data_IF_820427841686
#
_entry.id   IF_820427841686
#
_cell.length_a   1.000
_cell.length_b   1.000
_cell.length_c   1.000
_cell.angle_alpha   90.00
_cell.angle_beta   90.00
_cell.angle_gamma   90.00
#
_symmetry.space_group_name_H-M   'P 1'
#
loop_
_entity.id
_entity.type
_entity.pdbx_description
1 polymer ?
#
# COMPACT_ATOMS: atom_id res chain seq x y z
N UNK A 1 -30.91 -21.53 -14.77
CA UNK A 1 -30.19 -21.57 -15.68
C UNK A 1 -30.07 -23.04 -15.30
N UNK A 2 -29.13 -23.88 -16.09
CA UNK A 2 -28.94 -25.30 -15.88
C UNK A 2 -27.56 -25.13 -17.12
N UNK A 3 -26.89 -26.25 -16.36
CA UNK A 3 -25.99 -27.00 -17.10
C UNK A 3 -26.05 -28.54 -17.67
N UNK A 4 -25.61 -28.66 -18.86
CA UNK A 4 -25.42 -30.34 -19.19
C UNK A 4 -24.26 -30.56 -19.78
N UNK A 5 -24.05 -32.24 -19.33
CA UNK A 5 -22.99 -32.35 -19.65
C UNK A 5 -22.70 -34.30 -19.54
N UNK A 6 -22.45 -33.78 -20.93
CA UNK A 6 -22.89 -35.21 -21.99
C UNK A 6 -21.45 -36.03 -22.44
N UNK A 7 -19.57 -35.95 -21.47
CA UNK A 7 -18.92 -36.07 -22.13
C UNK A 7 -19.36 -37.73 -21.93
N UNK A 8 -19.29 -38.55 -21.41
CA UNK A 8 -19.98 -39.44 -20.62
C UNK A 8 -20.47 -40.52 -22.21
N UNK A 9 -21.26 -39.86 -22.69
CA UNK A 9 -21.94 -40.38 -23.99
C UNK A 9 -21.00 -39.38 -25.73
N UNK A 10 -19.70 -39.07 -25.04
CA UNK A 10 -19.36 -38.51 -26.33
C UNK A 10 -19.09 -37.53 -26.86
N UNK A 11 -19.98 -36.31 -26.39
CA UNK A 11 -20.16 -35.41 -26.78
C UNK A 11 -19.88 -33.93 -25.58
N UNK A 12 -18.78 -33.57 -25.90
CA UNK A 12 -17.56 -32.68 -25.43
C UNK A 12 -18.37 -30.95 -25.44
N UNK A 13 -19.29 -30.94 -26.29
CA UNK A 13 -19.69 -29.07 -26.20
C UNK A 13 -20.20 -28.47 -25.25
N UNK A 14 -20.14 -27.58 -25.02
CA UNK A 14 -20.59 -26.70 -23.70
C UNK A 14 -21.94 -26.27 -23.74
N UNK A 15 -22.80 -27.33 -23.11
CA UNK A 15 -24.01 -26.76 -23.13
C UNK A 15 -24.38 -25.82 -21.46
N UNK A 16 -25.20 -24.80 -21.99
CA UNK A 16 -25.78 -23.80 -20.62
C UNK A 16 -27.07 -23.47 -21.81
N UNK A 17 -28.38 -23.91 -20.20
CA UNK A 17 -29.51 -23.64 -20.76
C UNK A 17 -30.18 -22.05 -20.06
N UNK A 18 -31.12 -21.23 -20.90
CA UNK A 18 -32.03 -20.55 -19.32
C UNK A 18 -33.26 -20.57 -20.06
N UNK A 19 -33.87 -20.70 -19.02
CA UNK A 19 -35.73 -20.20 -18.80
C UNK A 19 -36.01 -19.21 -18.41
N UNK A 20 -36.61 -18.62 -18.86
CA UNK A 20 -37.72 -17.35 -18.50
C UNK A 20 -38.82 -17.84 -18.02
N UNK A 21 -39.55 -19.39 -18.38
CA UNK A 21 -40.95 -19.06 -18.06
C UNK A 21 -41.18 -21.16 -17.09
N UNK A 22 -40.30 -20.77 -15.51
CA UNK A 22 -40.00 -22.16 -15.47
C UNK A 22 -39.74 -23.25 -15.68
N UNK A 23 -38.95 -23.41 -16.82
CA UNK A 23 -38.90 -24.90 -17.46
C UNK A 23 -39.71 -25.21 -18.62
N UNK A 24 -40.67 -24.35 -19.07
CA UNK A 24 -41.60 -24.58 -20.14
C UNK A 24 -40.39 -25.08 -21.69
N UNK A 25 -39.48 -23.40 -21.37
CA UNK A 25 -39.18 -23.84 -22.84
C UNK A 25 -37.82 -23.61 -22.84
N UNK A 26 -36.60 -23.73 -23.06
CA UNK A 26 -34.83 -23.51 -22.71
C UNK A 26 -34.35 -22.82 -24.13
N UNK A 27 -33.59 -22.06 -23.68
CA UNK A 27 -32.82 -21.61 -24.87
C UNK A 27 -31.16 -21.45 -24.45
N UNK A 28 -30.75 -22.15 -25.33
CA UNK A 28 -29.16 -22.28 -25.02
C UNK A 28 -28.27 -21.04 -25.26
N UNK A 29 -27.54 -20.79 -24.36
CA UNK A 29 -26.53 -19.67 -24.36
C UNK A 29 -25.37 -19.44 -23.93
N UNK A 30 -24.48 -20.52 -24.22
CA UNK A 30 -23.28 -20.87 -24.26
C UNK A 30 -22.73 -21.18 -25.77
N UNK A 31 -23.55 -20.91 -26.96
CA UNK A 31 -22.85 -20.74 -28.10
C UNK A 31 -21.28 -20.24 -28.30
N UNK A 32 -21.04 -19.27 -27.86
CA UNK A 32 -19.62 -18.30 -27.97
C UNK A 32 -18.70 -18.88 -26.97
N UNK A 33 -18.92 -20.26 -26.68
CA UNK A 33 -17.67 -20.95 -25.43
C UNK A 33 -17.10 -21.30 -26.65
N UNK A 34 -15.75 -21.68 -26.22
CA UNK A 34 -15.03 -22.27 -27.80
C UNK A 34 -15.12 -23.91 -27.32
N UNK A 35 -15.58 -24.33 -28.59
CA UNK A 35 -15.76 -26.32 -28.43
C UNK A 35 -14.51 -26.73 -28.52
N UNK A 36 -14.18 -27.43 -27.52
CA UNK A 36 -12.41 -28.74 -27.46
C UNK A 36 -13.07 -29.73 -27.00
N UNK A 37 -12.32 -30.79 -26.91
CA UNK A 37 -12.32 -31.98 -25.95
C UNK A 37 -12.69 -31.79 -24.50
N UNK A 38 -12.55 -30.68 -23.84
CA UNK A 38 -12.40 -30.25 -22.64
C UNK A 38 -13.67 -29.12 -22.31
N UNK A 39 -14.30 -28.86 -22.81
CA UNK A 39 -15.13 -27.64 -22.96
C UNK A 39 -16.85 -28.10 -22.42
N UNK A 40 -17.05 -29.18 -22.03
CA UNK A 40 -18.01 -29.08 -21.53
C UNK A 40 -18.32 -29.12 -19.82
N UNK A 41 -19.38 -28.54 -19.85
CA UNK A 41 -19.55 -27.32 -18.63
C UNK A 41 -20.29 -28.40 -17.13
N UNK A 42 -19.54 -28.19 -16.35
CA UNK A 42 -19.95 -28.82 -14.78
C UNK A 42 -20.30 -27.68 -14.09
N UNK A 43 -21.01 -26.23 -14.00
CA UNK A 43 -21.33 -25.90 -13.60
C UNK A 43 -21.74 -23.91 -13.91
N UNK A 44 -22.53 -23.68 -13.96
CA UNK A 44 -23.42 -22.14 -14.12
C UNK A 44 -23.70 -21.83 -12.66
N UNK A 45 -23.28 -20.33 -12.55
CA UNK A 45 -23.67 -19.13 -11.13
C UNK A 45 -24.42 -18.12 -11.89
N UNK A 46 -24.97 -17.31 -11.54
CA UNK A 46 -25.94 -16.27 -11.64
C UNK A 46 -25.08 -15.71 -10.71
N UNK A 47 -24.61 -14.18 -10.65
CA UNK A 47 -24.25 -13.28 -9.47
C UNK A 47 -25.09 -13.36 -8.54
N UNK A 48 -25.17 -12.81 -7.51
CA UNK A 48 -26.34 -12.91 -6.73
C UNK A 48 -26.84 -11.38 -6.19
N UNK A 49 -26.07 -10.15 -7.01
CA UNK A 49 -26.35 -9.00 -7.25
C UNK A 49 -27.03 -8.43 -8.62
N UNK A 50 -26.38 -8.66 -9.31
CA UNK A 50 -27.30 -8.19 -10.87
C UNK A 50 -27.01 -9.97 -11.54
N UNK A 51 -28.49 -9.20 -11.76
CA UNK A 51 -28.71 -10.80 -12.53
C UNK A 51 -28.34 -10.60 -14.03
N UNK A 52 -28.21 -11.65 -14.74
CA UNK A 52 -27.40 -11.88 -16.24
C UNK A 52 -26.12 -11.86 -16.19
N UNK A 53 -25.61 -11.57 -15.20
CA UNK A 53 -23.92 -11.46 -14.93
C UNK A 53 -23.80 -13.01 -14.58
N UNK A 54 -23.07 -14.08 -15.34
CA UNK A 54 -23.21 -15.72 -15.36
C UNK A 54 -21.49 -16.21 -15.26
N UNK A 55 -21.54 -16.89 -14.45
CA UNK A 55 -19.70 -17.62 -14.20
C UNK A 55 -20.24 -19.18 -14.72
N UNK A 56 -19.36 -19.57 -15.75
CA UNK A 56 -19.61 -21.20 -15.84
C UNK A 56 -18.08 -21.71 -16.02
N UNK A 57 -18.34 -22.91 -15.09
CA UNK A 57 -16.91 -23.77 -14.56
C UNK A 57 -16.73 -24.76 -16.11
N UNK A 58 -15.60 -25.33 -16.13
CA UNK A 58 -15.96 -26.26 -17.84
C UNK A 58 -14.60 -26.81 -17.01
N UNK A 59 -14.36 -28.33 -18.10
CA UNK A 59 -13.27 -29.26 -17.98
C UNK A 59 -11.70 -28.44 -18.18
N UNK A 60 -11.79 -26.94 -18.65
CA UNK A 60 -10.80 -26.08 -19.31
C UNK A 60 -10.70 -25.43 -18.52
N UNK A 61 -11.16 -24.82 -17.65
CA UNK A 61 -11.20 -23.31 -16.62
C UNK A 61 -12.75 -22.71 -16.87
N UNK A 62 -12.49 -21.42 -16.43
CA UNK A 62 -13.82 -20.14 -15.73
C UNK A 62 -13.93 -19.62 -16.76
N UNK A 63 -15.41 -19.08 -17.15
CA UNK A 63 -15.38 -18.12 -18.34
C UNK A 63 -16.90 -17.08 -17.23
N UNK A 64 -16.51 -15.99 -17.74
CA UNK A 64 -17.61 -15.08 -17.43
C UNK A 64 -18.31 -14.21 -18.88
N UNK A 65 -19.84 -14.35 -18.32
CA UNK A 65 -20.48 -13.61 -19.08
C UNK A 65 -21.25 -12.35 -18.69
N UNK A 66 -20.89 -10.94 -18.88
CA UNK A 66 -21.75 -9.79 -18.30
C UNK A 66 -22.86 -9.65 -19.50
N UNK A 67 -23.51 -10.04 -20.29
CA UNK A 67 -24.73 -9.91 -21.08
C UNK A 67 -25.54 -10.88 -21.13
N UNK A 68 -25.90 -11.66 -20.06
CA UNK A 68 -27.09 -13.19 -20.24
C UNK A 68 -26.78 -14.14 -21.06
N UNK A 69 -25.56 -14.39 -21.12
CA UNK A 69 -24.69 -16.01 -21.96
C UNK A 69 -24.72 -15.54 -23.56
N UNK A 70 -24.52 -14.00 -24.14
CA UNK A 70 -24.55 -13.50 -25.04
C UNK A 70 -23.39 -13.81 -25.71
N UNK A 71 -21.88 -13.74 -24.54
CA UNK A 71 -20.33 -13.34 -24.92
C UNK A 71 -19.98 -14.19 -23.74
N UNK A 72 -19.05 -15.16 -23.96
CA UNK A 72 -18.24 -15.32 -22.65
C UNK A 72 -16.87 -15.18 -22.40
N UNK A 73 -16.28 -14.80 -21.81
CA UNK A 73 -14.99 -14.69 -21.79
C UNK A 73 -14.45 -15.82 -20.81
N UNK A 74 -12.77 -16.49 -20.87
CA UNK A 74 -12.13 -16.69 -20.29
C UNK A 74 -11.72 -15.80 -19.13
N UNK A 75 -11.73 -16.31 -17.56
CA UNK A 75 -10.92 -15.88 -16.75
C UNK A 75 -9.63 -16.71 -16.60
N UNK A 76 -8.43 -15.64 -16.67
CA UNK A 76 -6.89 -16.76 -17.16
C UNK A 76 -6.36 -16.29 -15.45
N UNK A 77 -6.36 -15.33 -15.20
CA UNK A 77 -5.34 -14.42 -13.96
C UNK A 77 -4.16 -15.92 -13.84
N UNK A 78 -4.51 -16.13 -12.54
CA UNK A 78 -3.68 -17.30 -12.00
C UNK A 78 -3.83 -18.39 -12.01
N UNK A 79 -5.34 -18.22 -12.81
CA UNK A 79 -6.16 -20.09 -12.25
C UNK A 79 -5.24 -20.67 -13.45
N UNK A 80 -4.82 -21.86 -13.52
CA UNK A 80 -4.46 -22.99 -14.52
C UNK A 80 -5.44 -23.23 -15.35
N UNK A 81 -5.20 -24.13 -16.29
CA UNK A 81 -6.04 -24.60 -17.07
C UNK A 81 -6.17 -25.95 -16.51
N UNK A 82 -7.77 -26.05 -15.73
CA UNK A 82 -8.32 -27.13 -14.78
C UNK A 82 -9.19 -26.88 -14.70
N UNK A 83 -10.20 -28.30 -14.59
CA UNK A 83 -11.89 -28.18 -14.40
C UNK A 83 -12.15 -27.79 -13.27
N UNK A 84 -13.19 -26.77 -13.39
CA UNK A 84 -13.32 -25.84 -12.71
C UNK A 84 -15.20 -26.90 -12.34
N UNK A 85 -15.25 -27.90 -11.39
CA UNK A 85 -16.55 -28.41 -10.59
C UNK A 85 -17.53 -27.70 -9.92
N UNK A 86 -16.95 -26.35 -9.43
CA UNK A 86 -18.17 -26.00 -8.20
C UNK A 86 -17.60 -24.38 -8.48
N UNK A 87 -18.76 -22.97 -8.47
CA UNK A 87 -18.43 -22.01 -8.34
C UNK A 87 -19.15 -21.81 -6.66
N UNK A 88 -18.77 -20.77 -5.34
CA UNK A 88 -19.16 -20.17 -5.05
C UNK A 88 -18.90 -19.12 -4.80
N UNK A 89 -20.17 -18.19 -4.78
CA UNK A 89 -19.98 -16.62 -4.01
C UNK A 89 -20.42 -16.14 -2.85
N UNK A 90 -19.06 -15.47 -2.35
CA UNK A 90 -19.23 -15.05 -0.63
C UNK A 90 -19.27 -13.62 -0.93
N UNK A 91 -20.89 -13.60 -0.18
CA UNK A 91 -21.52 -12.15 -0.44
C UNK A 91 -21.27 -11.01 0.26
N UNK A 92 -20.58 -11.49 1.15
CA UNK A 92 -20.02 -10.40 2.18
C UNK A 92 -19.03 -9.35 2.02
N UNK A 93 -17.58 -10.16 1.12
CA UNK A 93 -16.47 -9.41 0.33
C UNK A 93 -16.96 -9.68 -1.39
N UNK A 94 -17.32 -10.11 -1.71
CA UNK A 94 -17.88 -10.12 -3.05
C UNK A 94 -16.95 -11.39 -3.53
N UNK A 95 -16.28 -12.27 -2.97
CA UNK A 95 -15.11 -12.76 -3.06
C UNK A 95 -16.20 -14.62 -3.78
N UNK A 96 -15.56 -14.71 -4.86
CA UNK A 96 -15.41 -16.15 -5.88
C UNK A 96 -14.82 -17.38 -5.27
N UNK A 97 -15.12 -18.57 -4.68
CA UNK A 97 -14.50 -19.56 -4.22
C UNK A 97 -14.61 -20.74 -5.32
N UNK A 98 -13.62 -21.19 -6.08
CA UNK A 98 -13.44 -21.94 -7.29
C UNK A 98 -12.86 -23.03 -6.83
N UNK A 99 -13.75 -23.94 -7.02
CA UNK A 99 -13.26 -25.88 -6.73
C UNK A 99 -12.82 -26.64 -7.94
N UNK A 100 -11.64 -26.40 -8.53
CA UNK A 100 -11.02 -27.61 -9.42
C UNK A 100 -10.97 -28.72 -9.08
N UNK A 101 -10.97 -29.80 -10.07
CA UNK A 101 -10.50 -31.48 -9.75
C UNK A 101 -8.92 -31.25 -9.84
N UNK A 102 -8.44 -31.86 -9.41
CA UNK A 102 -6.75 -32.25 -9.13
C UNK A 102 -5.69 -30.38 -9.13
N UNK A 103 -6.09 -29.87 -8.93
CA UNK A 103 -5.82 -28.41 -8.84
C UNK A 103 -5.86 -27.24 -6.98
N UNK A 104 -6.93 -27.75 -6.37
CA UNK A 104 -6.76 -27.04 -5.71
C UNK A 104 -8.03 -26.03 -5.41
N UNK A 105 -8.58 -24.98 -4.64
CA UNK A 105 -9.24 -24.56 -4.44
C UNK A 105 -8.79 -23.28 -4.76
N UNK A 106 -9.02 -22.04 -5.64
CA UNK A 106 -8.72 -20.58 -6.09
C UNK A 106 -9.97 -20.15 -5.03
N UNK A 107 -9.35 -19.32 -4.93
CA UNK A 107 -10.49 -17.44 -4.35
C UNK A 107 -9.62 -16.32 -5.25
N UNK A 108 -11.23 -15.91 -6.07
CA UNK A 108 -10.83 -14.83 -6.61
C UNK A 108 -11.73 -13.67 -5.33
N UNK A 109 -10.57 -13.14 -5.06
CA UNK A 109 -11.31 -11.66 -3.79
C UNK A 109 -12.26 -10.36 -5.39
N UNK A 110 -12.97 -9.91 -4.36
CA UNK A 110 -14.14 -8.87 -4.97
C UNK A 110 -13.74 -9.03 -6.21
N UNK A 111 -15.12 -9.65 -7.08
CA UNK A 111 -16.22 -9.88 -8.09
C UNK A 111 -17.06 -8.89 -8.38
N UNK A 112 -16.62 -7.61 -7.58
CA UNK A 112 -17.37 -6.76 -7.37
C UNK A 112 -17.23 -5.74 -9.29
N UNK A 113 -16.10 -5.44 -9.47
CA UNK A 113 -15.65 -4.48 -10.90
C UNK A 113 -16.54 -5.55 -12.00
N UNK A 114 -16.90 -7.06 -12.12
CA UNK A 114 -17.06 -7.72 -13.86
C UNK A 114 -18.72 -6.88 -13.11
N UNK A 115 -18.96 -6.72 -12.07
CA UNK A 115 -20.55 -5.91 -12.78
C UNK A 115 -21.07 -4.53 -13.17
N UNK A 116 -19.90 -3.81 -13.09
CA UNK A 116 -19.71 -2.50 -13.92
C UNK A 116 -18.93 -2.87 -15.32
N UNK A 117 -18.45 -3.57 -15.54
CA UNK A 117 -17.76 -4.13 -16.80
C UNK A 117 -19.02 -3.52 -18.01
N UNK A 118 -20.09 -4.20 -17.46
CA UNK A 118 -21.20 -4.01 -18.71
C UNK A 118 -21.42 -2.86 -19.49
N UNK A 119 -21.24 -1.59 -18.29
CA UNK A 119 -21.42 -1.04 -18.24
C UNK A 119 -20.68 0.34 -18.84
N UNK A 120 -19.09 -0.30 -18.70
CA UNK A 120 -18.51 0.72 -18.97
C UNK A 120 -18.56 1.12 -20.73
N UNK A 121 -18.14 2.29 -20.75
CA UNK A 121 -17.57 2.64 -22.37
C UNK A 121 -16.49 2.25 -22.82
N UNK A 122 -16.42 1.16 -23.32
CA UNK A 122 -14.51 0.95 -23.86
C UNK A 122 -14.00 1.90 -24.32
N UNK A 123 -14.67 3.13 -24.49
CA UNK A 123 -13.40 4.21 -25.33
C UNK A 123 -12.93 5.51 -24.13
N UNK A 124 -12.78 5.43 -23.10
CA UNK A 124 -13.16 6.36 -21.75
C UNK A 124 -12.16 5.66 -20.63
N UNK A 125 -11.74 6.29 -20.22
CA UNK A 125 -10.89 5.50 -18.84
C UNK A 125 -12.36 5.96 -17.93
N UNK A 126 -12.54 5.14 -16.58
CA UNK A 126 -13.32 4.94 -15.77
C UNK A 126 -12.61 4.18 -14.35
N UNK A 127 -12.75 4.86 -13.44
CA UNK A 127 -12.92 5.23 -12.06
C UNK A 127 -13.94 3.80 -11.29
N UNK A 128 -14.14 2.68 -11.12
CA UNK A 128 -15.04 1.98 -10.38
C UNK A 128 -15.62 1.86 -9.33
N UNK A 129 -16.57 2.04 -8.75
CA UNK A 129 -17.03 1.86 -7.43
C UNK A 129 -16.60 1.13 -6.61
N UNK A 130 -15.71 2.04 -5.10
CA UNK A 130 -14.79 1.26 -4.09
C UNK A 130 -15.87 0.85 -3.13
N UNK A 131 -14.98 -0.53 -2.60
CA UNK A 131 -16.25 -1.46 -2.01
C UNK A 131 -15.94 -0.71 -0.50
N UNK A 132 -16.78 -1.08 0.66
CA UNK A 132 -16.29 -0.70 1.75
C UNK A 132 -15.03 -1.32 2.56
N UNK A 133 -14.30 -0.67 3.06
CA UNK A 133 -12.84 -1.22 3.55
C UNK A 133 -12.77 -1.53 5.11
N UNK A 134 -12.43 -2.41 5.68
CA UNK A 134 -12.08 -2.76 6.60
C UNK A 134 -10.55 -2.44 7.83
N UNK A 135 -10.84 -1.41 8.39
CA UNK A 135 -9.41 -1.43 9.36
C UNK A 135 -9.03 -2.52 10.16
N UNK A 136 -8.96 -3.71 9.54
CA UNK A 136 -8.12 -4.60 10.07
C UNK A 136 -6.88 -4.05 11.03
N UNK A 137 -6.82 -5.17 11.96
CA UNK A 137 -5.81 -5.16 12.73
C UNK A 137 -4.77 -6.21 12.15
N UNK A 138 -3.33 -6.08 11.40
CA UNK A 138 -2.51 -7.22 11.06
C UNK A 138 -2.26 -8.26 12.22
N UNK A 139 -3.18 -9.55 12.01
CA UNK A 139 -2.56 -10.30 12.91
C UNK A 139 -1.22 -10.62 11.81
N UNK A 140 -0.11 -11.06 12.48
CA UNK A 140 0.99 -11.98 12.36
C UNK A 140 0.50 -13.40 11.89
N UNK A 141 0.59 -13.20 10.88
CA UNK A 141 0.57 -15.03 10.62
C UNK A 141 1.61 -16.08 11.33
N UNK A 142 1.05 -16.71 12.56
CA UNK A 142 2.35 -17.34 12.98
C UNK A 142 2.90 -17.50 12.17
N UNK A 143 4.10 -17.57 12.36
CA UNK A 143 5.39 -18.15 11.31
C UNK A 143 4.74 -20.19 11.27
N UNK A 144 4.65 -19.99 10.11
CA UNK A 144 4.28 -21.70 9.48
C UNK A 144 5.08 -22.63 10.29
N UNK A 145 4.90 -23.92 10.96
CA UNK A 145 5.65 -24.57 12.26
C UNK A 145 6.36 -25.77 10.95
N UNK A 146 6.21 -25.63 9.59
CA UNK A 146 6.35 -26.11 8.37
C UNK A 146 5.82 -27.20 7.92
N UNK A 147 4.93 -27.76 9.11
CA UNK A 147 4.03 -28.30 8.74
C UNK A 147 2.58 -28.10 7.34
N UNK A 148 2.55 -27.12 7.38
CA UNK A 148 1.25 -26.56 6.44
C UNK A 148 2.24 -26.31 4.57
N UNK A 149 2.03 -27.60 4.20
CA UNK A 149 2.63 -27.71 2.41
C UNK A 149 1.50 -26.83 1.97
N UNK A 150 0.59 -26.12 2.19
CA UNK A 150 -0.22 -25.50 1.16
C UNK A 150 -0.79 -24.24 1.92
N UNK A 151 -0.62 -23.03 1.49
CA UNK A 151 -1.30 -21.81 1.87
C UNK A 151 -1.68 -20.82 1.02
N UNK A 152 -3.11 -20.80 0.88
CA UNK A 152 -3.37 -19.63 -0.60
C UNK A 152 -2.75 -18.37 0.34
N UNK A 153 -2.21 -17.54 -0.01
CA UNK A 153 -1.56 -15.96 -0.04
C UNK A 153 -3.38 -15.04 0.80
N UNK A 154 -2.99 -14.42 2.07
CA UNK A 154 -4.60 -13.73 2.30
C UNK A 154 -4.42 -12.47 1.15
N UNK A 155 -5.93 -11.88 0.63
CA UNK A 155 -5.97 -10.59 0.09
C UNK A 155 -4.86 -9.37 0.58
N UNK A 156 -4.23 -8.50 -0.52
CA UNK A 156 -3.53 -7.77 0.08
C UNK A 156 -4.53 -6.41 0.84
N UNK A 157 -4.12 -6.17 2.18
CA UNK A 157 -4.83 -5.50 3.04
C UNK A 157 -5.30 -3.81 2.44
N UNK A 158 -6.48 -3.38 2.61
CA UNK A 158 -6.98 -2.08 2.08
C UNK A 158 -8.06 -1.84 1.52
N UNK A 159 -8.14 -0.83 0.37
CA UNK A 159 -9.15 -0.62 -0.47
C UNK A 159 -8.84 -1.11 -1.52
N UNK A 160 -9.44 -1.77 -2.22
CA UNK A 160 -9.44 -1.95 -3.90
C UNK A 160 -9.63 -0.81 -4.97
N UNK A 161 -8.92 -0.22 -5.39
CA UNK A 161 -9.22 0.83 -6.27
C UNK A 161 -8.87 0.11 -7.57
N UNK A 162 -10.24 -0.21 -8.04
CA UNK A 162 -10.23 -0.75 -9.52
C UNK A 162 -10.67 0.48 -10.15
N UNK A 163 -10.05 0.42 -11.85
CA UNK A 163 -10.08 1.23 -12.92
C UNK A 163 -10.01 0.71 -14.35
N UNK A 164 -10.77 1.25 -15.17
CA UNK A 164 -10.64 1.22 -16.67
C UNK A 164 -9.86 1.46 -17.57
N UNK A 165 -8.91 1.29 -18.01
CA UNK A 165 -8.01 1.72 -19.51
C UNK A 165 -7.93 1.54 -20.42
N UNK A 166 -8.69 2.21 -21.87
CA UNK A 166 -9.62 1.86 -22.77
C UNK A 166 -7.90 1.41 -23.95
N UNK A 167 -6.53 2.35 -23.48
CA UNK A 167 -5.17 2.10 -24.88
C UNK A 167 -4.43 2.26 -24.23
N UNK A 168 -3.11 1.90 -24.36
CA UNK A 168 -1.99 2.29 -23.47
C UNK A 168 -1.53 3.36 -23.80
N UNK A 169 -1.91 4.24 -24.26
CA UNK A 169 -1.16 6.09 -24.77
C UNK A 169 -1.14 7.22 -23.72
N UNK A 170 -1.74 6.20 -22.29
CA UNK A 170 -1.51 7.02 -21.17
C UNK A 170 -0.22 7.92 -21.07
N UNK A 171 0.00 8.91 -21.00
CA UNK A 171 1.38 9.84 -20.27
C UNK A 171 1.65 9.89 -18.91
N UNK A 172 0.44 10.11 -18.16
CA UNK A 172 0.54 10.38 -16.84
C UNK A 172 -0.90 10.07 -16.02
N UNK A 173 -0.27 8.88 -14.52
CA UNK A 173 -1.73 8.14 -13.91
C UNK A 173 -1.07 8.30 -12.73
N UNK A 174 -1.55 8.29 -11.62
CA UNK A 174 -1.67 8.75 -10.08
C UNK A 174 -3.47 8.15 -9.85
N UNK A 175 -3.59 8.02 -8.45
CA UNK A 175 -4.52 7.92 -7.52
C UNK A 175 -4.50 8.94 -6.47
N UNK A 176 -5.02 9.72 -5.76
CA UNK A 176 -5.25 11.07 -5.00
C UNK A 176 -6.23 10.19 -4.09
N UNK A 177 -5.63 9.86 -2.95
CA UNK A 177 -6.88 9.63 -1.75
C UNK A 177 -6.78 11.08 -1.19
N UNK A 178 -7.97 11.24 -0.84
CA UNK A 178 -8.36 12.49 0.36
C UNK A 178 -9.17 11.70 1.71
N UNK A 179 -9.14 12.45 2.64
CA UNK A 179 -9.93 12.41 4.02
C UNK A 179 -11.31 12.90 3.25
N UNK A 180 -12.09 12.88 4.63
CA UNK A 180 -13.36 13.81 4.85
C UNK A 180 -13.57 15.24 4.33
N UNK A 181 -12.25 16.47 4.48
CA UNK A 181 -12.15 17.59 4.79
C UNK A 181 -11.60 17.98 3.06
N UNK A 182 -11.42 16.58 2.09
CA UNK A 182 -11.11 16.60 0.91
C UNK A 182 -9.24 17.51 0.69
N UNK A 183 -8.53 16.95 1.95
CA UNK A 183 -7.24 17.14 2.09
C UNK A 183 -6.81 15.87 1.78
N UNK A 184 -5.95 16.18 0.27
CA UNK A 184 -4.89 14.92 0.04
C UNK A 184 -3.96 14.15 1.09
N UNK A 185 -4.18 13.14 1.01
CA UNK A 185 -3.48 11.86 2.73
C UNK A 185 -2.64 10.85 1.97
N UNK A 186 -2.86 10.58 0.59
CA UNK A 186 -1.59 9.80 -0.07
C UNK A 186 -1.63 10.26 -1.55
N UNK A 187 -0.52 9.75 -2.11
CA UNK A 187 -0.45 10.11 -3.36
C UNK A 187 -0.03 8.24 -4.10
N UNK A 188 -0.83 7.86 -4.83
CA UNK A 188 -0.45 6.34 -5.27
C UNK A 188 0.01 6.81 -6.69
N UNK A 189 0.91 5.99 -7.22
CA UNK A 189 1.79 5.81 -8.80
C UNK A 189 1.76 4.58 -8.69
N UNK A 190 0.80 4.03 -9.74
CA UNK A 190 1.04 2.38 -10.26
C UNK A 190 2.28 1.72 -10.92
N UNK A 191 3.07 0.52 -10.41
CA UNK A 191 4.11 0.84 -11.14
C UNK A 191 3.89 0.00 -12.53
N UNK A 192 2.50 -0.46 -12.66
CA UNK A 192 2.57 -1.10 -14.06
C UNK A 192 0.50 -0.68 -14.35
N UNK A 193 0.77 -0.25 -16.05
CA UNK A 193 -0.81 -0.19 -15.85
C UNK A 193 -0.93 -0.90 -17.26
N UNK A 194 -2.28 -1.80 -17.49
CA UNK A 194 -2.31 -2.69 -18.75
C UNK A 194 -3.68 -1.86 -19.01
N UNK A 195 -3.70 -2.15 -20.43
CA UNK A 195 -5.34 -2.01 -21.23
C UNK A 195 -6.30 -2.46 -20.65
N UNK A 196 -7.40 -2.48 -19.94
CA UNK A 196 -8.05 -3.10 -19.69
C UNK A 196 -9.17 -2.94 -17.94
N UNK A 197 -9.07 -3.64 -17.12
CA UNK A 197 -9.53 -3.54 -15.50
C UNK A 197 -8.15 -3.83 -15.43
N UNK A 198 -7.49 -2.82 -14.11
CA UNK A 198 -6.23 -2.61 -13.57
C UNK A 198 -6.93 -2.76 -11.99
N UNK A 199 -6.08 -2.95 -10.98
CA UNK A 199 -6.50 -2.94 -9.78
C UNK A 199 -5.57 -2.47 -8.89
N UNK A 200 -5.58 -1.21 -8.27
CA UNK A 200 -4.84 -0.86 -7.18
C UNK A 200 -4.84 -1.13 -5.64
N UNK A 201 -4.02 -1.57 -4.58
CA UNK A 201 -4.63 -1.49 -3.30
C UNK A 201 -4.28 -0.12 -2.76
N UNK A 202 -4.87 0.26 -1.50
CA UNK A 202 -4.27 1.42 -0.83
C UNK A 202 -4.59 0.87 0.76
N UNK A 203 -3.61 0.43 1.39
CA UNK A 203 -3.32 0.20 2.47
C UNK A 203 -4.03 0.90 3.65
N UNK A 204 -4.73 1.49 3.17
CA UNK A 204 -5.15 2.68 4.33
C UNK A 204 -4.35 3.42 5.40
N UNK A 205 -3.07 3.76 4.73
CA UNK A 205 -2.08 4.63 5.21
C UNK A 205 -2.16 6.09 4.61
N UNK A 206 -1.76 7.01 5.41
CA UNK A 206 -1.53 8.21 5.34
C UNK A 206 0.04 8.18 4.56
N UNK A 207 0.11 9.10 4.13
CA UNK A 207 1.55 8.94 3.51
C UNK A 207 2.65 9.36 4.80
N UNK A 208 4.04 8.26 4.47
CA UNK A 208 4.98 7.60 5.43
C UNK A 208 5.79 8.75 5.66
N UNK A 209 6.42 9.16 6.95
CA UNK A 209 7.63 9.84 7.03
C UNK A 209 8.44 10.32 6.12
N UNK A 210 8.83 11.30 5.84
CA UNK A 210 10.69 11.80 5.39
C UNK A 210 11.65 10.69 5.65
N UNK A 211 12.67 10.23 5.15
CA UNK A 211 13.80 9.21 5.38
C UNK A 211 14.79 10.59 5.03
N UNK A 212 15.93 10.37 6.52
CA UNK A 212 17.31 10.72 6.50
C UNK A 212 18.23 10.92 4.97
N UNK A 213 18.33 11.81 4.76
CA UNK A 213 19.74 11.70 3.61
C UNK A 213 21.01 11.82 3.95
N UNK A 214 21.66 11.02 4.25
CA UNK A 214 23.31 10.93 4.70
C UNK A 214 24.09 10.87 3.69
N UNK A 215 25.19 12.36 4.02
CA UNK A 215 25.93 12.28 2.97
C UNK A 215 27.56 12.31 3.28
N UNK A 216 27.40 12.51 4.83
CA UNK A 216 28.71 12.70 5.39
C UNK A 216 28.99 11.54 5.75
N UNK A 217 30.47 10.96 5.97
CA UNK A 217 31.16 10.03 6.67
C UNK A 217 30.77 9.24 8.00
N UNK A 218 30.53 8.57 8.33
CA UNK A 218 30.48 8.25 9.88
C UNK A 218 32.15 8.86 10.57
N UNK A 219 32.42 9.58 12.10
CA UNK A 219 33.76 9.51 12.14
C UNK A 219 34.08 8.15 12.28
N UNK A 220 35.67 8.14 11.51
CA UNK A 220 36.44 7.03 11.82
C UNK A 220 36.46 5.91 10.60
N UNK A 221 35.23 6.17 10.07
CA UNK A 221 34.75 5.19 9.12
C UNK A 221 34.29 5.62 7.47
N UNK A 222 35.69 4.94 6.79
CA UNK A 222 35.79 5.32 5.14
C UNK A 222 35.49 4.19 4.33
N UNK A 223 34.28 3.10 5.13
CA UNK A 223 33.70 2.23 4.04
C UNK A 223 32.36 1.82 4.07
N UNK A 224 31.82 2.93 4.35
CA UNK A 224 30.65 3.02 4.15
C UNK A 224 30.04 3.05 2.62
N UNK A 225 29.22 2.61 2.29
CA UNK A 225 28.48 2.99 0.92
C UNK A 225 27.41 3.77 0.71
N UNK A 226 27.71 4.47 -0.57
CA UNK A 226 26.34 5.21 -0.73
C UNK A 226 25.55 4.77 -2.41
N UNK A 227 24.44 5.39 -1.90
CA UNK A 227 23.42 5.06 -3.61
C UNK A 227 23.88 5.98 -4.83
N UNK A 228 23.37 5.71 -5.82
CA UNK A 228 23.68 6.29 -7.08
C UNK A 228 23.37 8.01 -6.77
N UNK A 229 22.38 8.32 -5.77
CA UNK A 229 22.04 9.88 -5.40
C UNK A 229 23.05 10.29 -4.29
N UNK A 230 23.87 9.96 -4.10
CA UNK A 230 24.98 10.45 -3.00
C UNK A 230 24.66 10.56 -1.77
N UNK A 231 23.85 9.89 -1.53
CA UNK A 231 23.79 9.24 0.15
C UNK A 231 23.78 8.17 0.61
N UNK A 232 24.15 7.64 2.35
CA UNK A 232 24.08 6.56 2.92
C UNK A 232 22.52 6.21 3.38
N UNK A 233 22.21 4.82 3.40
CA UNK A 233 21.23 4.56 4.10
C UNK A 233 21.53 4.29 5.37
N UNK A 234 20.30 4.82 6.11
CA UNK A 234 20.15 4.68 7.61
C UNK A 234 19.93 3.21 7.73
N UNK A 235 20.36 2.22 8.69
CA UNK A 235 19.92 1.19 9.26
C UNK A 235 19.98 0.85 10.27
N UNK A 236 19.05 0.27 11.48
CA UNK A 236 19.55 0.21 12.64
C UNK A 236 18.76 -1.44 12.86
N UNK A 237 19.42 -2.48 13.67
CA UNK A 237 18.04 -3.51 14.02
C UNK A 237 17.21 -3.26 14.91
N UNK A 238 17.33 -2.64 16.14
CA UNK A 238 16.47 -2.13 17.13
C UNK A 238 15.32 -1.76 17.13
N UNK A 239 15.27 -0.84 16.05
CA UNK A 239 14.84 0.03 16.06
C UNK A 239 13.82 -0.39 14.31
N UNK A 240 13.12 -0.84 14.58
CA UNK A 240 12.03 -1.18 13.27
C UNK A 240 11.68 0.33 12.79
N UNK A 241 12.39 0.71 12.11
CA UNK A 241 12.57 2.30 11.47
C UNK A 241 12.08 2.40 10.46
N UNK A 242 11.48 1.20 10.09
CA UNK A 242 10.60 0.97 8.90
C UNK A 242 9.24 1.00 9.32
N UNK A 243 8.78 0.42 10.79
CA UNK A 243 7.51 0.56 11.23
C UNK A 243 7.43 2.04 11.29
N UNK A 244 8.40 2.66 12.36
CA UNK A 244 8.05 3.97 12.65
C UNK A 244 7.85 5.08 11.55
N UNK A 245 8.12 4.67 10.04
CA UNK A 245 8.28 5.21 9.13
C UNK A 245 6.26 5.20 8.51
N UNK A 246 5.66 4.18 8.81
CA UNK A 246 4.45 3.94 8.23
C UNK A 246 3.75 5.44 8.66
N UNK A 247 3.47 5.34 7.58
CA UNK A 247 2.11 6.61 7.88
C UNK A 247 0.58 6.11 9.15
N UNK A 248 0.46 7.02 9.47
CA UNK A 248 -0.81 6.84 10.37
C UNK A 248 -1.89 5.81 9.97
N UNK A 249 -2.66 4.91 9.93
CA UNK A 249 -4.28 4.37 9.64
C UNK A 249 -4.74 5.59 9.59
N UNK A 250 -5.95 4.75 8.86
CA UNK A 250 -6.80 5.85 8.07
C UNK A 250 -8.14 5.91 9.54
N UNK A 251 -8.70 6.90 10.28
CA UNK A 251 -9.65 6.52 10.79
C UNK A 251 -11.40 5.85 10.04
N UNK A 252 -12.10 5.31 10.79
CA UNK A 252 -13.17 4.50 10.02
C UNK A 252 -14.03 6.11 9.74
N UNK A 253 -14.59 6.03 8.34
CA UNK A 253 -15.23 7.50 7.76
C UNK A 253 -14.92 7.40 6.59
N UNK A 254 -15.91 8.69 5.46
CA UNK A 254 -15.74 8.25 3.84
C UNK A 254 -14.35 9.06 3.77
N UNK A 255 -13.98 8.58 2.78
CA UNK A 255 -13.00 9.01 1.99
C UNK A 255 -12.93 9.08 0.81
N UNK A 256 -12.32 9.80 -0.47
CA UNK A 256 -12.44 10.00 -2.07
C UNK A 256 -10.99 9.28 -2.40
N UNK A 257 -11.23 8.78 -3.85
CA UNK A 257 -10.10 8.11 -4.47
C UNK A 257 -10.22 9.10 -5.74
N UNK A 258 -9.06 9.89 -6.28
CA UNK A 258 -9.28 10.89 -7.54
C UNK A 258 -8.15 9.99 -8.07
N UNK A 259 -8.99 9.76 -9.28
CA UNK A 259 -7.80 9.18 -10.58
C UNK A 259 -7.77 10.03 -11.06
N UNK A 260 -6.10 10.61 -11.30
CA UNK A 260 -6.12 11.35 -12.49
C UNK A 260 -5.00 10.90 -13.70
N UNK A 261 -5.78 10.97 -14.93
CA UNK A 261 -4.92 10.31 -16.25
C UNK A 261 -4.89 11.35 -16.96
N UNK A 262 -3.75 12.37 -17.52
CA UNK A 262 -3.70 12.83 -18.34
C UNK A 262 -4.28 14.26 -18.21
N UNK A 263 -4.43 14.34 -17.09
CA UNK A 263 -5.17 15.72 -16.57
C UNK A 263 -6.69 15.66 -16.12
N UNK A 264 -7.21 14.43 -16.89
CA UNK A 264 -8.45 14.07 -16.37
C UNK A 264 -8.71 13.49 -14.80
N UNK A 265 -9.78 13.90 -14.29
CA UNK A 265 -10.43 13.84 -12.86
C UNK A 265 -11.36 12.71 -12.98
N UNK A 266 -11.30 11.44 -12.07
CA UNK A 266 -12.79 10.69 -11.93
C UNK A 266 -12.13 10.47 -10.70
N UNK A 267 -13.55 10.69 -10.22
CA UNK A 267 -13.62 10.58 -8.15
C UNK A 267 -14.87 9.74 -8.21
N UNK A 268 -14.21 8.72 -6.90
CA UNK A 268 -15.16 7.90 -6.22
C UNK A 268 -15.37 7.58 -4.66
N UNK A 269 -16.51 7.82 -4.03
CA UNK A 269 -16.62 8.22 -2.46
C UNK A 269 -16.82 6.26 -2.17
N UNK A 270 -15.76 6.65 -1.07
CA UNK A 270 -16.30 4.95 -0.35
C UNK A 270 -15.31 5.23 1.39
N UNK A 271 -15.98 3.94 2.14
CA UNK A 271 -16.15 4.58 3.30
C UNK A 271 -15.51 3.12 4.32
N UNK A 272 -14.58 3.32 5.28
CA UNK A 272 -13.52 2.86 5.51
C UNK A 272 -14.34 2.38 7.09
N UNK A 273 -14.38 1.20 7.30
CA UNK A 273 -14.56 0.81 8.12
C UNK A 273 -14.30 -0.02 9.74
N UNK A 274 -14.92 0.11 11.38
CA UNK A 274 -13.76 -0.13 11.74
C UNK A 274 -13.77 -1.79 12.31
N UNK A 275 -12.80 -2.38 12.40
CA UNK A 275 -12.86 -3.94 12.64
C UNK A 275 -13.48 -4.43 13.83
N UNK A 276 -14.98 -5.08 13.55
CA UNK A 276 -16.15 -5.46 14.51
C UNK A 276 -15.51 -6.28 15.50
N UNK A 277 -14.35 -6.68 15.62
CA UNK A 277 -13.75 -7.73 16.01
C UNK A 277 -12.85 -6.57 17.25
N UNK A 278 -12.51 -5.45 16.49
CA UNK A 278 -11.43 -4.37 18.06
C UNK A 278 -12.61 -4.03 18.93
N UNK A 279 -11.73 -4.18 20.22
CA UNK A 279 -12.21 -3.21 21.45
C UNK A 279 -11.77 -2.10 21.45
N UNK A 280 -11.30 -1.62 20.88
CA UNK A 280 -11.16 -0.35 20.57
C UNK A 280 -12.25 0.67 19.71
N UNK A 281 -12.66 1.80 21.06
CA UNK A 281 -13.76 2.70 20.32
C UNK A 281 -13.20 3.78 19.01
N UNK A 282 -14.15 4.45 18.39
CA UNK A 282 -13.65 5.29 17.14
C UNK A 282 -13.14 6.64 18.11
N UNK A 283 -13.23 6.83 19.08
CA UNK A 283 -13.10 7.40 19.91
C UNK A 283 -11.18 7.46 20.42
N UNK A 284 -10.66 6.70 20.90
CA UNK A 284 -9.35 5.87 20.80
C UNK A 284 -9.09 5.89 19.76
N UNK A 285 -9.43 5.37 18.46
CA UNK A 285 -9.00 5.63 17.66
C UNK A 285 -8.43 6.64 16.48
N UNK A 286 -9.40 8.21 16.79
CA UNK A 286 -9.05 9.04 16.81
C UNK A 286 -7.93 10.21 17.47
N UNK A 287 -8.01 9.57 18.85
CA UNK A 287 -6.93 10.13 20.16
C UNK A 287 -5.77 9.47 19.38
N UNK A 288 -5.66 8.51 19.35
CA UNK A 288 -4.57 7.61 18.61
C UNK A 288 -3.88 8.54 17.37
N UNK A 289 -4.60 8.17 15.90
CA UNK A 289 -4.37 8.62 14.85
C UNK A 289 -4.06 10.15 15.08
N UNK A 290 -4.73 11.06 15.53
CA UNK A 290 -4.22 12.65 15.68
C UNK A 290 -2.92 12.59 16.70
N UNK A 291 -2.25 11.74 17.63
CA UNK A 291 -1.12 11.77 18.20
C UNK A 291 -0.30 11.30 17.31
N UNK A 292 -0.13 10.48 16.32
CA UNK A 292 0.39 9.82 15.43
C UNK A 292 0.54 10.66 13.96
N UNK A 293 -0.40 11.37 13.89
CA UNK A 293 0.18 12.84 12.83
C UNK A 293 0.50 13.28 13.67
N UNK A 294 0.53 13.89 14.63
CA UNK A 294 1.41 15.08 15.32
C UNK A 294 3.18 14.35 15.41
N UNK A 295 3.39 12.99 15.78
CA UNK A 295 4.39 12.18 15.98
C UNK A 295 4.86 12.38 14.80
N UNK A 296 4.32 12.10 13.14
CA UNK A 296 4.77 11.95 12.18
C UNK A 296 5.63 13.53 11.55
N UNK A 297 4.61 14.36 11.99
CA UNK A 297 5.26 15.66 11.22
C UNK A 297 6.55 16.17 12.36
N UNK A 298 6.43 15.66 13.60
CA UNK A 298 7.81 15.98 14.12
C UNK A 298 9.01 14.99 13.73
N UNK A 299 8.87 13.93 13.22
CA UNK A 299 9.57 13.11 12.75
C UNK A 299 10.21 13.96 11.05
N UNK A 300 8.93 14.09 10.49
CA UNK A 300 9.49 15.12 9.40
C UNK A 300 10.38 16.29 9.79
N UNK A 301 9.89 17.06 10.74
CA UNK A 301 11.04 18.13 10.80
C UNK A 301 11.99 17.65 11.21
N UNK A 302 12.16 16.98 12.15
CA UNK A 302 14.07 16.31 12.56
C UNK A 302 14.20 15.89 11.22
N UNK A 303 13.95 14.99 10.57
CA UNK A 303 14.57 14.54 9.00
C UNK A 303 15.04 15.71 8.05
N UNK A 304 13.94 16.64 8.53
CA UNK A 304 14.35 18.06 7.49
C UNK A 304 15.84 18.96 7.78
N UNK A 305 15.83 18.97 9.11
CA UNK A 305 16.58 19.30 10.36
C UNK A 305 18.41 19.06 9.90
N UNK A 306 17.78 17.34 9.90
CA UNK A 306 19.26 16.66 9.67
C UNK A 306 19.62 16.62 7.95
N UNK A 307 18.56 16.73 7.13
CA UNK A 307 19.08 16.90 6.13
C UNK A 307 19.72 17.68 5.21
N UNK A 308 19.12 19.67 6.05
CA UNK A 308 19.82 20.43 6.38
C UNK A 308 21.35 21.06 6.83
N UNK A 309 21.54 19.79 7.95
CA UNK A 309 23.09 20.20 8.14
C UNK A 309 23.49 18.99 7.19
N UNK A 310 23.43 18.07 7.28
CA UNK A 310 24.34 17.25 6.38
C UNK A 310 24.81 17.60 4.72
N UNK A 311 23.67 18.80 4.41
CA UNK A 311 24.23 19.26 3.45
C UNK A 311 25.38 20.05 3.91
N UNK A 312 24.91 20.81 4.59
CA UNK A 312 26.15 22.20 4.82
C UNK A 312 27.40 21.26 5.38
N UNK A 313 27.28 20.05 5.97
CA UNK A 313 28.59 19.87 6.32
C UNK A 313 29.46 19.19 5.19
N UNK A 314 28.94 18.47 4.45
CA UNK A 314 29.48 18.13 3.19
C UNK A 314 29.55 19.27 2.28
N UNK A 315 29.23 19.97 2.14
CA UNK A 315 29.81 21.59 1.46
C UNK A 315 31.22 21.70 2.47
N UNK A 316 30.75 21.90 3.86
CA UNK A 316 32.31 22.43 4.47
C UNK A 316 33.42 21.59 4.05
N UNK A 317 33.00 20.11 4.45
CA UNK A 317 33.94 18.92 4.20
C UNK A 317 34.55 18.94 2.55
N UNK A 318 33.78 19.17 1.92
CA UNK A 318 34.56 19.10 0.57
C UNK A 318 34.77 20.35 -0.54
N UNK A 319 34.20 21.37 0.28
CA UNK A 319 34.15 22.30 -0.80
C UNK A 319 35.31 23.46 -0.45
N UNK A 320 34.88 23.68 1.22
CA UNK A 320 35.49 24.83 1.88
C UNK A 320 36.92 24.03 2.22
N UNK A 321 36.91 22.87 2.30
CA UNK A 321 38.63 22.20 2.59
C UNK A 321 39.05 22.18 1.93
N UNK A 322 39.13 22.75 0.91
CA UNK A 322 39.96 22.85 -0.52
C UNK A 322 40.84 23.97 -0.33
N UNK A 323 40.34 25.30 -0.10
CA UNK A 323 40.74 26.52 0.49
C UNK A 323 41.87 26.63 1.90
N UNK A 324 43.21 26.90 1.70
CA UNK A 324 43.61 27.23 3.02
C UNK A 324 43.31 27.89 3.82
N UNK A 325 42.40 29.01 3.58
CA UNK A 325 42.11 30.38 4.53
C UNK A 325 41.34 29.96 4.76
N UNK A 326 40.21 28.75 4.43
CA UNK A 326 38.77 28.81 4.60
C UNK A 326 38.83 27.50 5.48
N UNK A 327 39.87 26.98 5.44
CA UNK A 327 40.05 25.23 6.10
C UNK A 327 39.69 25.55 7.56
N UNK A 328 40.27 26.62 8.28
CA UNK A 328 39.97 26.36 9.60
C UNK A 328 38.90 27.19 10.24
N UNK A 329 38.17 27.85 9.57
CA UNK A 329 36.77 27.99 9.79
C UNK A 329 35.91 27.34 9.73
N UNK A 330 35.90 26.37 8.10
CA UNK A 330 34.85 25.78 7.85
C UNK A 330 35.11 24.14 8.55
N UNK A 331 36.21 23.58 9.42
CA UNK A 331 36.69 22.89 10.33
C UNK A 331 35.53 23.47 11.54
N UNK A 332 35.71 24.69 11.78
CA UNK A 332 34.74 25.00 13.14
C UNK A 332 33.65 25.51 13.09
N UNK A 333 33.21 25.21 12.08
CA UNK A 333 31.25 25.65 11.70
C UNK A 333 31.21 23.80 11.16
N UNK A 334 31.47 23.22 10.77
CA UNK A 334 31.44 21.68 10.43
C UNK A 334 31.27 21.17 12.33
N UNK A 335 32.23 21.23 13.12
CA UNK A 335 31.73 20.65 14.36
C UNK A 335 31.07 21.51 15.19
N UNK A 336 30.49 22.61 14.98
CA UNK A 336 29.45 22.84 15.59
C UNK A 336 27.47 22.11 15.09
N UNK A 337 28.24 22.38 13.55
CA UNK A 337 26.65 21.60 12.92
C UNK A 337 26.92 19.84 13.65
N UNK A 338 27.90 19.78 13.39
CA UNK A 338 28.58 17.85 14.40
C UNK A 338 27.82 17.80 15.35
N UNK A 339 27.58 18.88 16.44
CA UNK A 339 27.28 18.58 17.59
C UNK A 339 25.60 18.66 17.78
N UNK A 340 25.17 19.57 17.05
CA UNK A 340 23.54 19.64 16.84
C UNK A 340 22.96 17.95 16.42
N UNK A 341 23.70 17.65 14.92
CA UNK A 341 23.66 16.69 14.18
C UNK A 341 23.74 15.42 15.43
N UNK A 342 24.44 15.22 16.40
CA UNK A 342 24.54 14.08 17.06
C UNK A 342 23.57 13.91 18.31
N UNK A 343 22.37 15.11 18.51
CA UNK A 343 21.75 15.09 19.50
C UNK A 343 20.50 14.80 18.53
N UNK A 344 20.73 14.87 17.58
CA UNK A 344 19.35 14.49 16.72
C UNK A 344 19.50 13.20 16.16
N UNK A 345 20.53 12.53 15.80
CA UNK A 345 20.46 11.02 15.18
C UNK A 345 22.12 10.72 15.55
N UNK A 346 22.41 9.38 15.79
CA UNK A 346 23.39 8.62 15.86
C UNK A 346 24.18 8.84 14.56
N UNK A 347 25.10 9.91 14.90
CA UNK A 347 26.11 10.14 13.46
C UNK A 347 26.76 9.09 13.01
N UNK A 348 27.53 8.20 14.26
CA UNK A 348 28.81 6.66 13.88
C UNK A 348 27.51 5.63 12.89
N UNK A 349 26.80 5.53 12.90
CA UNK A 349 25.85 4.60 12.18
C UNK A 349 26.24 4.24 11.00
N UNK A 350 26.77 3.10 10.91
CA UNK A 350 27.92 3.05 9.76
C UNK A 350 26.69 2.37 8.60
N UNK A 351 25.12 1.90 9.12
CA UNK A 351 24.42 1.06 7.74
C UNK A 351 24.57 -0.36 8.40
N UNK A 352 25.52 -0.93 9.22
CA UNK A 352 25.35 -2.31 9.63
C UNK A 352 24.03 -2.67 10.84
N UNK A 353 23.68 -3.56 10.46
CA UNK A 353 22.69 -4.39 11.09
C UNK A 353 22.64 -3.83 12.74
N UNK A 354 24.18 -4.46 13.17
CA UNK A 354 24.44 -3.67 15.03
C UNK A 354 24.46 -2.80 15.45
N UNK A 355 24.57 -1.41 14.15
CA UNK A 355 25.33 -0.67 14.69
C UNK A 355 24.47 0.17 16.52
N UNK A 356 22.99 -0.53 16.41
CA UNK A 356 22.02 -0.03 17.83
C UNK A 356 22.42 -0.41 19.36
N UNK A 357 23.66 -1.55 18.59
CA UNK A 357 23.98 -1.45 20.02
C UNK A 357 25.33 -1.48 20.35
N UNK A 358 25.85 -0.29 19.94
CA UNK A 358 26.96 0.24 20.16
C UNK A 358 26.62 1.61 21.03
N UNK A 359 25.51 2.04 20.35
CA UNK A 359 25.15 3.41 20.73
C UNK A 359 23.89 3.76 21.26
N UNK A 360 23.86 4.41 22.04
CA UNK A 360 22.35 5.24 22.31
C UNK A 360 21.54 5.90 21.12
N UNK A 361 20.58 5.45 21.04
CA UNK A 361 19.29 5.97 20.05
C UNK A 361 19.02 7.40 20.90
N UNK A 362 19.33 8.57 19.53
CA UNK A 362 19.21 9.81 19.90
C UNK A 362 17.39 10.39 19.55
N UNK A 363 17.55 11.45 18.86
CA UNK A 363 15.85 11.81 19.04
C UNK A 363 15.10 11.51 17.40
N UNK A 364 15.95 11.16 16.55
CA UNK A 364 14.83 10.26 15.71
C UNK A 364 14.90 9.23 16.04
N UNK A 365 15.98 8.29 16.73
CA UNK A 365 15.61 6.99 16.62
C UNK A 365 14.37 6.23 17.85
N UNK A 366 14.22 7.92 19.00
CA UNK A 366 13.42 7.33 19.75
C UNK A 366 12.38 7.90 19.75
N UNK A 367 11.83 8.87 18.63
CA UNK A 367 10.47 8.84 17.69
C UNK A 367 10.07 8.18 16.79
N UNK A 368 10.67 7.17 16.65
CA UNK A 368 10.51 6.25 15.24
C UNK A 368 10.37 5.27 15.81
N UNK A 369 10.82 4.95 17.39
CA UNK A 369 10.44 3.33 18.04
C UNK A 369 8.96 4.08 18.44
N UNK A 370 8.83 5.15 18.81
CA UNK A 370 7.84 5.67 19.64
C UNK A 370 6.27 5.43 18.72
N UNK A 371 6.63 5.86 17.15
CA UNK A 371 5.98 5.38 15.95
C UNK A 371 5.47 4.04 15.47
N UNK A 372 6.43 3.37 15.92
CA UNK A 372 6.67 2.23 15.65
C UNK A 372 5.64 0.99 16.73
N UNK A 373 5.50 1.37 18.09
CA UNK A 373 4.81 0.77 18.81
C UNK A 373 3.31 0.82 18.70
N UNK A 374 2.69 2.06 18.53
CA UNK A 374 1.98 2.82 17.76
C UNK A 374 0.78 1.52 16.03
N UNK A 375 1.93 2.14 15.59
CA UNK A 375 1.19 1.49 14.16
C UNK A 375 1.60 0.14 13.81
N UNK A 376 2.40 -0.96 14.43
CA UNK A 376 2.82 -2.01 14.51
C UNK A 376 1.95 -2.73 14.68
N UNK A 377 2.08 -2.83 16.21
CA UNK A 377 1.63 -3.58 17.20
C UNK A 377 -0.12 -2.81 17.57
N UNK A 378 -0.46 -1.87 17.31
CA UNK A 378 -1.05 -0.85 17.11
C UNK A 378 -2.84 -1.69 16.88
N UNK A 379 -2.91 -2.14 18.42
CA UNK A 379 -4.52 -2.30 18.93
C UNK A 379 -5.23 -0.87 18.62
N UNK A 380 -6.70 -1.05 18.37
CA UNK A 380 -6.97 0.82 18.31
C UNK A 380 -7.59 1.20 19.80
N UNK A 381 -6.17 1.33 20.06
CA UNK A 381 -6.38 2.28 21.74
C UNK A 381 -5.85 3.33 21.64
N UNK A 382 -6.07 4.29 22.58
CA UNK A 382 -5.51 5.71 22.69
C UNK A 382 -4.12 5.49 22.71
N UNK A 383 -3.06 6.26 23.03
CA UNK A 383 -1.64 6.44 23.70
C UNK A 383 -1.84 6.56 24.58
N UNK A 384 -0.68 5.60 25.60
CA UNK A 384 -0.72 5.38 27.30
C UNK A 384 -0.31 7.08 27.47
N UNK A 385 -0.15 7.69 28.28
CA UNK A 385 0.60 8.59 29.42
C UNK A 385 1.87 8.55 28.81
N UNK A 386 2.41 7.56 29.29
CA UNK A 386 3.68 7.33 29.00
C UNK A 386 4.12 7.61 27.46
N UNK A 387 3.77 7.25 26.66
CA UNK A 387 3.91 7.69 25.08
C UNK A 387 3.79 8.92 25.27
N UNK A 388 2.78 9.80 25.68
CA UNK A 388 2.71 11.54 25.85
C UNK A 388 3.48 12.13 26.11
N UNK A 389 3.87 11.60 27.05
CA UNK A 389 5.11 12.30 27.97
C UNK A 389 6.12 12.26 27.29
N UNK A 390 6.91 10.67 27.08
CA UNK A 390 8.08 10.92 26.13
C UNK A 390 7.82 11.74 24.95
N UNK A 391 6.58 11.75 24.02
CA UNK A 391 6.65 12.16 23.00
C UNK A 391 7.40 14.11 23.71
N UNK A 392 6.48 14.64 24.48
CA UNK A 392 6.83 15.94 24.97
C UNK A 392 8.22 16.33 25.14
N UNK A 393 8.71 15.31 25.92
CA UNK A 393 10.29 15.40 26.50
C UNK A 393 11.36 15.09 25.07
N UNK A 394 10.93 14.58 23.97
CA UNK A 394 11.62 14.62 22.83
C UNK A 394 11.25 15.65 21.99
N UNK A 395 10.26 15.94 21.83
CA UNK A 395 9.68 17.59 21.21
C UNK A 395 10.24 19.16 21.85
N UNK A 396 10.32 18.53 23.25
CA UNK A 396 11.14 19.77 23.47
C UNK A 396 12.45 19.64 23.81
N UNK A 397 13.55 18.44 23.08
CA UNK A 397 14.85 18.55 22.82
C UNK A 397 15.04 18.93 21.54
N UNK A 398 13.88 18.36 20.51
CA UNK A 398 14.51 18.82 18.92
C UNK A 398 14.36 20.17 18.96
N UNK A 399 13.32 20.88 19.77
CA UNK A 399 12.70 22.44 19.69
C UNK A 399 14.40 23.03 19.90
N UNK A 400 14.84 22.41 20.87
CA UNK A 400 16.50 23.17 21.69
C UNK A 400 17.25 22.90 20.38
N UNK A 401 17.09 21.93 19.59
CA UNK A 401 18.22 21.98 18.55
C UNK A 401 17.83 22.80 17.79
N UNK A 402 16.80 22.82 17.25
CA UNK A 402 16.61 23.76 16.38
C UNK A 402 16.59 24.95 16.34
N UNK A 403 16.94 26.03 17.94
CA UNK A 403 17.07 27.16 18.33
C UNK A 403 18.67 26.89 18.22
N UNK A 404 19.08 26.35 18.61
CA UNK A 404 21.02 26.50 18.42
C UNK A 404 21.24 26.11 16.61
N UNK A 405 20.37 25.47 16.06
CA UNK A 405 20.78 25.55 14.48
C UNK A 405 20.67 27.34 14.00
N UNK A 406 19.78 28.06 14.42
CA UNK A 406 19.49 28.91 13.83
C UNK A 406 20.50 29.83 14.32
N UNK A 407 21.04 29.94 15.66
CA UNK A 407 21.84 30.70 16.52
C UNK A 407 22.85 30.60 15.43
N UNK A 408 23.35 29.93 15.15
CA UNK A 408 24.58 28.94 14.20
C UNK A 408 24.89 29.25 12.60
N UNK A 409 23.48 29.70 12.46
CA UNK A 409 23.02 30.14 10.69
C UNK A 409 23.33 31.46 11.26
N UNK A 410 23.27 32.63 12.32
CA UNK A 410 22.73 33.47 11.81
C UNK A 410 24.85 34.33 11.72
N UNK A 411 25.66 33.23 12.23
CA UNK A 411 27.18 33.57 12.65
C UNK A 411 27.88 34.39 11.60
N UNK A 412 28.48 35.30 11.40
CA UNK A 412 29.02 35.96 10.08
C UNK A 412 29.84 35.05 9.34
N UNK A 413 30.68 33.65 9.32
CA UNK A 413 30.90 32.85 8.42
C UNK A 413 30.07 32.69 7.03
N UNK A 414 28.57 32.50 7.40
CA UNK A 414 27.27 32.25 6.70
C UNK A 414 27.32 33.66 5.68
N UNK A 415 27.33 34.85 6.38
CA UNK A 415 27.41 36.08 5.56
C UNK A 415 28.09 36.05 4.75
N UNK A 416 29.63 35.76 5.01
CA UNK A 416 30.80 36.16 4.06
C UNK A 416 31.08 35.17 3.09
N UNK A 417 30.15 34.38 2.88
CA UNK A 417 30.60 32.77 2.26
C UNK A 417 29.62 32.77 1.63
N UNK A 418 28.11 32.56 2.11
CA UNK A 418 27.51 32.27 0.90
C UNK A 418 26.62 33.29 -0.03
N UNK A 419 27.20 34.82 -0.01
CA UNK A 419 26.98 35.92 -1.02
C UNK A 419 28.14 35.71 -1.87
#
# INVERSE_FOLDING_TARGET
YISVDLHQMGDFDPYIYKTDNYGKSWKMISEDIPKSYSSFVHVVKEDHQVPGILYAGTDNGLYISVDDGKKWTRIKNNLPPAPVYWISLQKRFDDMVVGTYGRGIYILDDISPFREIASINGNNPSLLPIQEAYRFQSIQSMKSDGTSLIRGQNPAYGANLDFFIPNDNIKSLHISIKDGNNKEIRKIVPKKVAVGLNRVMWNLRYESTETPKLRVDPDGVDWVTYNKDGWRQLRTWDLDVNAGKLGPLAVPGKYKAVLNIDGQKLEEEFTILKDPNSSGTIKDIKEQFEFLITLRETINKNVKLINKIEELRYSLQNDYNKDPKKKAAAYKMDRKLYEIESNLFDVKLTGAREDAFRNPNKIYGRLAALGSDLTRFGADFKPTNQQVEVYQILSNRLQKQEIIFDEVMKEEFWDSEIK
#
